data_IF_244044006186
#
_entry.id   IF_244044006186
#
_cell.length_a   1.000
_cell.length_b   1.000
_cell.length_c   1.000
_cell.angle_alpha   90.00
_cell.angle_beta   90.00
_cell.angle_gamma   90.00
#
_symmetry.space_group_name_H-M   'P 1'
#
loop_
_entity.id
_entity.type
_entity.pdbx_description
1 polymer ?
#
# COMPACT_ATOMS: atom_id res chain seq x y z
N UNK A 1 14.71 -24.68 8.10
CA UNK A 1 14.96 -23.35 8.41
C UNK A 1 16.47 -22.85 9.22
N UNK A 2 17.45 -22.40 8.23
CA UNK A 2 18.43 -21.92 8.77
C UNK A 2 19.24 -21.53 9.74
N UNK A 3 20.16 -21.40 10.63
CA UNK A 3 20.82 -20.98 11.95
C UNK A 3 20.58 -19.22 11.45
N UNK A 4 20.26 -18.79 11.29
CA UNK A 4 20.18 -17.13 10.58
C UNK A 4 18.85 -16.50 11.20
N UNK A 5 17.42 -17.25 11.29
CA UNK A 5 16.49 -16.29 12.20
C UNK A 5 16.27 -16.92 13.52
N UNK A 6 16.23 -16.13 14.37
CA UNK A 6 15.58 -16.50 16.29
C UNK A 6 14.14 -16.08 15.94
N UNK A 7 13.68 -17.50 16.34
CA UNK A 7 11.29 -17.08 16.37
C UNK A 7 11.55 -17.07 18.20
N UNK A 8 10.87 -16.32 18.63
CA UNK A 8 10.11 -16.22 19.74
C UNK A 8 8.86 -17.26 19.51
N UNK A 9 8.05 -18.08 20.49
CA UNK A 9 6.64 -18.42 19.93
C UNK A 9 6.35 -17.63 20.94
N UNK A 10 5.06 -17.00 20.53
CA UNK A 10 4.27 -16.53 21.67
C UNK A 10 2.50 -17.02 21.83
N UNK A 11 2.17 -17.76 22.94
CA UNK A 11 0.59 -18.60 22.89
C UNK A 11 -0.44 -17.69 23.58
N UNK A 12 -1.48 -17.59 23.26
CA UNK A 12 -2.43 -16.36 23.78
C UNK A 12 -3.10 -17.76 24.39
N UNK A 13 -3.64 -17.88 25.57
CA UNK A 13 -4.80 -18.73 26.45
C UNK A 13 -5.75 -18.10 26.86
N UNK A 14 -5.89 -17.05 27.10
CA UNK A 14 -6.76 -16.15 27.61
C UNK A 14 -7.33 -15.01 26.96
N UNK A 15 -8.00 -14.10 26.59
CA UNK A 15 -8.10 -12.95 26.03
C UNK A 15 -8.49 -11.67 27.27
N UNK A 16 -7.28 -11.67 28.18
CA UNK A 16 -6.98 -10.91 29.21
C UNK A 16 -6.38 -9.15 28.87
N UNK A 17 -7.04 -8.37 29.09
CA UNK A 17 -7.09 -7.23 28.17
C UNK A 17 -5.51 -6.72 28.83
N UNK A 18 -5.54 -7.16 30.15
CA UNK A 18 -3.94 -6.21 30.82
C UNK A 18 -2.75 -7.50 30.29
N UNK A 19 -2.85 -8.51 30.32
CA UNK A 19 -1.97 -9.53 29.53
C UNK A 19 -1.40 -8.87 28.21
N UNK A 20 -2.38 -8.51 27.49
CA UNK A 20 -2.02 -8.14 25.83
C UNK A 20 -1.63 -7.20 26.02
N UNK A 21 -2.16 -5.73 26.74
CA UNK A 21 -1.46 -4.59 26.70
C UNK A 21 -0.23 -4.35 27.36
N UNK A 22 0.25 -5.75 28.05
CA UNK A 22 1.38 -5.37 29.12
C UNK A 22 2.19 -6.12 27.92
N UNK A 23 1.86 -7.17 27.36
CA UNK A 23 2.67 -7.87 25.80
C UNK A 23 3.19 -6.82 24.95
N UNK A 24 1.93 -6.27 24.45
CA UNK A 24 1.90 -4.82 23.57
C UNK A 24 2.88 -3.91 23.86
N UNK A 25 2.85 -3.60 25.03
CA UNK A 25 4.02 -2.65 26.15
C UNK A 25 5.55 -3.28 25.72
N UNK A 26 5.27 -4.61 25.87
CA UNK A 26 6.95 -4.74 26.26
C UNK A 26 7.90 -5.19 24.62
N UNK A 27 6.65 -5.83 23.92
CA UNK A 27 7.02 -5.69 22.52
C UNK A 27 7.22 -4.64 21.90
N UNK A 28 6.47 -3.70 22.13
CA UNK A 28 7.07 -2.04 21.10
C UNK A 28 8.49 -1.55 21.80
N UNK A 29 8.80 -2.29 22.71
CA UNK A 29 10.49 -1.36 23.39
C UNK A 29 11.49 -2.63 22.41
N UNK A 30 10.98 -3.71 22.23
CA UNK A 30 12.27 -4.69 21.99
C UNK A 30 11.81 -4.87 20.44
N UNK A 31 10.67 -4.59 19.66
CA UNK A 31 10.74 -4.46 18.36
C UNK A 31 11.79 -3.28 17.56
N UNK A 32 12.51 -3.59 16.04
CA UNK A 32 13.37 -2.96 15.62
C UNK A 32 13.14 -3.15 14.17
N UNK A 33 13.62 -2.64 13.39
CA UNK A 33 13.75 -2.74 12.01
C UNK A 33 14.07 -4.38 11.23
N UNK A 34 14.77 -5.51 12.27
CA UNK A 34 14.84 -6.44 11.81
C UNK A 34 14.17 -7.59 12.34
N UNK A 35 13.03 -6.96 12.92
CA UNK A 35 12.25 -8.04 13.42
C UNK A 35 10.82 -7.57 12.74
N UNK A 36 10.15 -9.03 12.04
CA UNK A 36 8.73 -9.12 11.75
C UNK A 36 8.10 -9.91 12.92
N UNK A 37 7.23 -9.28 13.18
CA UNK A 37 5.86 -9.56 13.89
C UNK A 37 4.83 -10.47 13.11
N UNK A 38 4.80 -11.67 13.18
CA UNK A 38 3.62 -12.75 12.51
C UNK A 38 2.47 -13.41 13.34
N UNK A 39 1.39 -13.07 13.26
CA UNK A 39 -0.30 -13.12 13.70
C UNK A 39 -0.62 -13.72 12.75
N UNK A 40 -0.89 -15.08 13.55
CA UNK A 40 -1.74 -16.40 12.97
C UNK A 40 -2.79 -16.61 13.23
N UNK A 41 -3.93 -16.09 12.32
CA UNK A 41 -5.30 -16.66 13.00
C UNK A 41 -6.17 -16.76 11.72
N UNK A 42 -7.51 -17.51 11.42
CA UNK A 42 -8.51 -17.85 10.88
C UNK A 42 -9.71 -16.76 11.42
N UNK A 43 -10.79 -16.50 10.09
CA UNK A 43 -11.28 -15.76 10.22
C UNK A 43 -12.69 -16.12 11.03
N UNK A 44 -13.57 -16.07 10.03
CA UNK A 44 -15.28 -16.84 10.02
C UNK A 44 -15.43 -18.48 10.41
N UNK A 45 -15.75 -19.10 10.98
CA UNK A 45 -15.90 -20.64 11.27
C UNK A 45 -17.51 -20.64 10.90
N UNK A 46 -17.11 -21.48 9.74
CA UNK A 46 -18.78 -22.39 9.40
C UNK A 46 -19.44 -21.41 8.80
N UNK A 47 -19.85 -20.15 8.72
CA UNK A 47 -20.83 -19.63 7.43
C UNK A 47 -21.24 -20.50 6.14
N UNK A 48 -21.98 -20.17 5.22
CA UNK A 48 -22.45 -20.49 3.98
C UNK A 48 -21.18 -19.48 3.33
N UNK A 49 -20.67 -19.53 2.25
CA UNK A 49 -19.81 -18.89 1.07
C UNK A 49 -20.58 -17.63 1.27
N UNK A 50 -21.38 -17.41 1.10
CA UNK A 50 -22.37 -15.79 0.81
C UNK A 50 -22.26 -14.81 1.93
N UNK A 51 -22.19 -15.86 3.15
CA UNK A 51 -22.46 -15.45 4.65
C UNK A 51 -21.29 -15.16 5.48
N UNK A 52 -19.82 -15.99 5.17
CA UNK A 52 -18.23 -15.69 4.94
C UNK A 52 -18.16 -14.54 4.53
N UNK A 53 -18.06 -14.31 3.30
CA UNK A 53 -17.87 -12.91 3.02
C UNK A 53 -18.47 -11.72 3.07
N UNK A 54 -19.29 -11.83 3.48
CA UNK A 54 -20.18 -10.87 4.50
C UNK A 54 -19.55 -10.17 5.79
N UNK A 55 -20.06 -11.39 6.68
CA UNK A 55 -18.96 -10.89 7.65
C UNK A 55 -17.81 -11.16 8.10
N UNK A 56 -17.15 -11.61 7.20
CA UNK A 56 -15.32 -11.42 7.43
C UNK A 56 -15.03 -10.29 6.91
N UNK A 57 -16.09 -9.22 5.44
CA UNK A 57 -15.39 -8.05 5.33
C UNK A 57 -15.74 -7.71 6.20
N UNK A 58 -16.50 -7.27 7.29
CA UNK A 58 -17.06 -6.38 8.07
C UNK A 58 -15.92 -6.73 8.99
N UNK A 59 -15.59 -8.07 9.25
CA UNK A 59 -14.45 -8.24 10.36
C UNK A 59 -13.10 -7.51 9.85
N UNK A 60 -12.46 -7.50 8.67
CA UNK A 60 -11.46 -7.37 7.95
C UNK A 60 -11.81 -5.42 7.98
N UNK A 61 -13.08 -4.74 8.00
CA UNK A 61 -12.78 -3.59 7.83
C UNK A 61 -12.66 -2.73 9.23
N UNK A 62 -13.31 -3.74 10.05
CA UNK A 62 -12.77 -3.14 11.67
C UNK A 62 -11.25 -3.35 11.63
N UNK A 63 -10.87 -4.62 11.73
CA UNK A 63 -9.27 -5.05 11.78
C UNK A 63 -8.59 -3.43 11.23
N UNK A 64 -8.60 -3.14 9.83
CA UNK A 64 -8.00 -1.97 9.01
C UNK A 64 -8.44 -0.15 9.82
N UNK A 65 -9.69 -0.43 10.83
CA UNK A 65 -9.85 1.14 11.25
C UNK A 65 -8.82 0.47 12.59
N UNK A 66 -8.50 -0.36 12.74
CA UNK A 66 -7.72 -0.10 14.02
C UNK A 66 -8.70 -0.17 15.25
N UNK A 67 -10.07 -1.18 15.32
CA UNK A 67 -11.12 -0.93 16.47
C UNK A 67 -11.46 -2.43 17.04
N UNK A 68 -10.20 -2.29 17.75
CA UNK A 68 -10.21 -3.84 19.11
C UNK A 68 -11.69 -3.28 19.63
N UNK A 69 -12.21 -2.69 19.77
CA UNK A 69 -13.35 -3.19 20.69
C UNK A 69 -14.90 -3.19 19.88
N UNK A 70 -14.97 -2.94 18.93
CA UNK A 70 -15.86 -3.31 18.22
C UNK A 70 -15.67 -4.32 17.71
N UNK A 71 -14.24 -5.08 17.09
CA UNK A 71 -14.12 -6.84 17.09
C UNK A 71 -14.41 -7.91 18.04
N UNK A 72 -14.14 -7.19 19.24
CA UNK A 72 -14.40 -7.78 20.54
C UNK A 72 -15.90 -8.19 20.94
N UNK A 73 -16.50 -6.83 20.44
CA UNK A 73 -18.17 -7.09 20.81
C UNK A 73 -18.45 -7.72 19.63
N UNK A 74 -18.26 -7.93 18.28
CA UNK A 74 -18.99 -8.59 17.45
C UNK A 74 -18.20 -9.82 18.10
N UNK A 75 -17.07 -10.61 18.15
CA UNK A 75 -16.90 -12.00 18.20
C UNK A 75 -17.99 -12.31 19.53
N UNK A 76 -18.01 -11.54 20.58
CA UNK A 76 -18.82 -11.88 21.63
C UNK A 76 -20.44 -12.34 20.85
N UNK A 77 -21.07 -11.82 20.30
CA UNK A 77 -22.14 -11.57 19.91
C UNK A 77 -22.11 -13.15 18.87
N UNK A 78 -21.27 -13.20 17.93
CA UNK A 78 -21.24 -14.51 17.24
C UNK A 78 -20.98 -15.88 18.29
N UNK A 79 -20.12 -15.84 19.52
CA UNK A 79 -20.26 -16.62 20.06
C UNK A 79 -21.80 -16.35 21.01
N UNK A 80 -22.81 -15.49 20.69
CA UNK A 80 -23.98 -15.89 21.54
C UNK A 80 -24.93 -16.03 20.26
N UNK A 81 -24.50 -16.24 19.45
CA UNK A 81 -25.19 -16.83 18.01
C UNK A 81 -26.11 -15.85 17.67
N UNK A 82 -25.33 -14.46 17.26
CA UNK A 82 -26.01 -13.52 16.33
C UNK A 82 -26.19 -13.43 14.87
N UNK A 83 -25.52 -14.41 14.44
CA UNK A 83 -25.17 -14.69 13.21
C UNK A 83 -25.81 -16.64 13.11
N UNK A 84 -26.47 -16.48 12.30
CA UNK A 84 -26.69 -17.97 12.55
C UNK A 84 -25.71 -19.10 11.75
N UNK A 85 -24.99 -19.86 12.00
CA UNK A 85 -23.89 -21.06 11.15
C UNK A 85 -22.76 -20.12 11.69
N UNK A 86 -22.56 -18.66 12.51
CA UNK A 86 -21.11 -18.63 12.31
C UNK A 86 -20.55 -18.68 13.83
N UNK A 87 -19.99 -19.82 13.70
CA UNK A 87 -19.08 -19.95 15.27
C UNK A 87 -18.36 -19.11 16.06
N UNK A 88 -17.04 -18.13 15.28
CA UNK A 88 -17.26 -16.66 15.59
C UNK A 88 -16.41 -16.31 14.23
N UNK A 89 -15.94 -15.01 14.42
CA UNK A 89 -15.41 -14.06 13.73
C UNK A 89 -13.74 -14.03 13.04
N UNK A 90 -13.13 -14.10 14.31
CA UNK A 90 -11.69 -14.73 14.43
C UNK A 90 -11.77 -15.42 15.76
N UNK A 91 -11.50 -16.69 15.25
CA UNK A 91 -10.80 -17.73 16.37
C UNK A 91 -9.56 -17.22 17.48
N UNK A 92 -8.85 -16.42 16.67
CA UNK A 92 -7.54 -15.92 17.88
C UNK A 92 -7.65 -14.42 17.46
N UNK A 93 -8.86 -14.19 18.17
CA UNK A 93 -8.91 -12.83 18.28
C UNK A 93 -8.33 -11.95 19.49
N UNK A 94 -7.65 -12.60 20.48
CA UNK A 94 -6.54 -11.79 21.23
C UNK A 94 -5.40 -12.06 20.92
N UNK A 95 -5.12 -12.38 19.19
CA UNK A 95 -3.92 -12.49 19.29
C UNK A 95 -3.70 -11.05 17.92
N UNK A 96 -4.98 -10.69 17.43
CA UNK A 96 -5.60 -10.03 16.75
C UNK A 96 -5.70 -8.65 17.15
N UNK A 97 -6.52 -9.00 18.43
CA UNK A 97 -6.23 -7.44 19.06
C UNK A 97 -4.97 -7.01 19.71
N UNK A 98 -4.03 -8.10 19.90
CA UNK A 98 -2.89 -7.33 20.49
C UNK A 98 -1.57 -6.76 19.27
N UNK A 99 -2.37 -7.35 17.78
CA UNK A 99 -1.92 -6.83 16.30
C UNK A 99 -2.48 -5.56 16.31
N UNK A 100 -3.55 -5.21 16.36
CA UNK A 100 -4.38 -3.51 16.26
C UNK A 100 -3.82 -2.50 17.21
N UNK A 101 -3.91 -3.05 18.78
CA UNK A 101 -3.20 -2.05 19.87
C UNK A 101 -1.52 -2.04 19.30
N UNK A 102 -0.70 -2.97 19.11
CA UNK A 102 0.73 -2.93 18.61
C UNK A 102 0.62 -1.70 17.54
N UNK A 103 0.08 -1.56 16.16
CA UNK A 103 -0.17 -1.00 15.28
C UNK A 103 -0.29 0.35 15.95
N UNK A 104 -1.79 0.15 16.78
CA UNK A 104 -1.73 1.56 17.14
C UNK A 104 -0.82 2.33 17.76
N UNK A 105 0.29 1.36 19.04
CA UNK A 105 0.84 1.98 19.60
C UNK A 105 2.33 2.49 18.83
N UNK A 106 2.38 1.84 17.41
CA UNK A 106 3.27 1.91 16.76
C UNK A 106 3.34 2.71 15.42
N UNK A 107 1.87 3.52 15.09
CA UNK A 107 1.34 4.17 14.47
C UNK A 107 1.72 3.69 12.92
N UNK A 108 1.32 1.99 13.34
CA UNK A 108 0.82 1.50 11.73
C UNK A 108 -0.14 1.84 10.81
N UNK A 109 -0.08 1.30 9.78
CA UNK A 109 -1.37 1.23 8.98
C UNK A 109 -1.63 0.51 8.84
N UNK A 110 -3.03 -0.25 8.41
CA UNK A 110 -3.10 -1.41 8.11
C UNK A 110 -3.28 -1.79 6.35
N UNK A 111 -3.20 -2.64 5.60
CA UNK A 111 -3.72 -3.14 4.31
C UNK A 111 -4.03 -4.08 4.02
N UNK A 112 -5.17 -4.88 3.14
CA UNK A 112 -5.63 -5.94 3.22
C UNK A 112 -4.64 -6.18 1.93
N UNK A 113 -3.97 -7.37 1.75
CA UNK A 113 -3.28 -8.10 1.00
C UNK A 113 -4.27 -9.11 -0.17
N UNK A 114 -5.13 -9.55 0.90
CA UNK A 114 -5.54 -10.64 0.03
C UNK A 114 -7.05 -11.08 1.18
N UNK A 115 -7.61 -11.48 0.90
CA UNK A 115 -9.23 -12.66 1.54
C UNK A 115 -9.34 -13.16 0.77
N UNK A 116 -9.66 -14.75 1.21
CA UNK A 116 -10.00 -15.66 0.48
C UNK A 116 -11.07 -16.66 1.62
N UNK A 117 -11.85 -17.63 1.07
CA UNK A 117 -12.41 -18.98 2.42
C UNK A 117 -12.02 -19.96 1.69
N UNK A 118 -11.98 -21.30 2.31
CA UNK A 118 -11.92 -22.30 2.12
C UNK A 118 -12.96 -22.99 0.88
N UNK A 119 -14.02 -22.51 0.83
CA UNK A 119 -14.34 -22.79 -0.53
C UNK A 119 -14.28 -21.72 -1.76
N UNK A 120 -13.37 -21.37 -1.99
CA UNK A 120 -12.41 -20.81 -3.07
C UNK A 120 -11.76 -21.90 -3.32
N UNK A 121 -11.38 -23.06 -3.16
CA UNK A 121 -10.40 -24.10 -3.10
C UNK A 121 -11.93 -25.19 -4.26
N UNK A 122 -10.90 -25.42 -5.22
CA UNK A 122 -11.65 -26.32 -6.32
C UNK A 122 -12.67 -27.76 -5.82
N UNK A 123 -12.57 -27.86 -4.28
CA UNK A 123 -12.95 -29.65 -3.87
C UNK A 123 -13.81 -28.95 -3.01
N UNK A 124 -13.90 -27.81 -2.41
CA UNK A 124 -14.88 -27.94 -1.17
C UNK A 124 -15.97 -27.13 -1.28
N UNK A 125 -17.20 -27.58 -0.34
CA UNK A 125 -18.46 -27.58 -0.24
C UNK A 125 -18.06 -25.99 0.49
N UNK A 126 -19.62 -25.22 -0.29
CA UNK A 126 -19.68 -23.76 0.14
C UNK A 126 -21.18 -23.56 1.23
N UNK A 127 -21.19 -24.56 1.86
CA UNK A 127 -22.31 -24.69 3.05
C UNK A 127 -21.68 -24.32 4.15
N UNK A 128 -20.63 -24.43 4.46
CA UNK A 128 -19.81 -24.17 5.52
C UNK A 128 -18.31 -24.21 5.24
N UNK A 129 -17.86 -22.54 5.64
CA UNK A 129 -16.53 -22.55 5.09
C UNK A 129 -15.69 -21.71 6.33
N UNK A 130 -14.20 -21.52 6.21
CA UNK A 130 -13.80 -20.85 6.94
C UNK A 130 -13.01 -19.58 6.03
N UNK A 131 -13.21 -18.35 6.86
CA UNK A 131 -12.82 -17.14 6.16
C UNK A 131 -10.78 -17.13 6.85
N UNK A 132 -10.40 -16.61 5.78
CA UNK A 132 -8.86 -16.19 5.82
C UNK A 132 -8.87 -14.36 4.90
N UNK A 133 -7.60 -13.90 5.60
CA UNK A 133 -7.35 -12.67 5.41
C UNK A 133 -5.82 -12.58 5.69
N UNK A 134 -4.78 -11.90 4.96
CA UNK A 134 -3.61 -11.25 5.28
C UNK A 134 -3.72 -9.79 4.68
N UNK A 135 -3.15 -9.43 5.63
CA UNK A 135 -3.15 -8.00 6.40
C UNK A 135 -1.87 -7.91 7.11
N UNK A 136 -1.25 -6.60 6.04
CA UNK A 136 0.00 -5.97 6.63
C UNK A 136 -0.29 -4.28 7.42
N UNK A 137 0.60 -5.04 8.95
CA UNK A 137 0.83 -3.47 9.09
C UNK A 137 2.17 -2.88 8.82
N UNK A 138 2.14 -1.66 8.35
CA UNK A 138 3.06 -1.02 8.17
C UNK A 138 3.20 0.32 8.49
N UNK A 139 4.52 0.99 9.09
CA UNK A 139 4.64 2.26 9.28
C UNK A 139 4.39 2.96 8.53
N UNK A 140 3.81 3.72 8.43
CA UNK A 140 3.79 4.92 7.05
C UNK A 140 4.98 5.57 7.70
N UNK A 141 6.11 5.90 7.15
CA UNK A 141 6.85 5.51 8.44
C UNK A 141 7.93 4.34 8.89
N UNK A 142 8.56 3.79 8.03
CA UNK A 142 9.50 2.93 8.30
C UNK A 142 11.22 3.77 8.83
N UNK A 143 10.63 4.35 9.69
CA UNK A 143 12.24 5.57 9.83
C UNK A 143 11.82 6.53 8.80
N UNK A 144 10.37 7.19 8.88
CA UNK A 144 10.26 8.45 8.79
C UNK A 144 10.42 9.48 9.68
N UNK A 145 10.85 9.78 10.54
CA UNK A 145 10.70 10.94 10.98
C UNK A 145 10.22 11.78 9.87
N UNK A 146 9.43 12.79 9.86
CA UNK A 146 8.74 13.76 9.19
C UNK A 146 10.72 14.83 9.00
N UNK A 147 11.32 14.69 8.09
CA UNK A 147 12.33 15.69 8.64
C UNK A 147 11.99 17.08 9.82
N UNK A 148 12.26 16.63 10.62
CA UNK A 148 12.13 17.71 11.49
C UNK A 148 13.25 18.83 10.47
N UNK A 149 12.75 20.03 10.39
CA UNK A 149 12.80 20.73 9.68
C UNK A 149 14.64 21.59 9.86
N UNK A 150 15.44 20.60 8.66
CA UNK A 150 16.84 21.67 8.67
C UNK A 150 16.37 22.55 7.66
N UNK A 151 15.82 23.66 8.41
CA UNK A 151 16.98 25.20 7.93
C UNK A 151 17.99 25.26 7.84
N UNK A 152 17.91 24.73 6.61
CA UNK A 152 19.16 24.38 5.41
C UNK A 152 18.85 24.10 4.08
N UNK A 153 18.47 25.24 3.15
CA UNK A 153 18.71 25.17 1.94
C UNK A 153 19.51 23.74 0.94
N UNK A 154 19.68 23.36 -0.10
CA UNK A 154 19.09 23.39 -0.98
C UNK A 154 19.18 22.40 -2.40
N UNK A 155 18.80 21.75 -3.01
CA UNK A 155 18.67 21.66 -4.49
C UNK A 155 17.34 20.86 -4.86
N UNK A 156 16.93 21.25 -6.19
CA UNK A 156 15.58 20.59 -6.65
C UNK A 156 16.19 18.90 -7.29
N UNK A 157 15.04 17.97 -6.63
CA UNK A 157 15.27 16.46 -6.68
C UNK A 157 15.71 16.90 -8.26
N UNK A 158 16.92 15.82 -7.92
CA UNK A 158 17.98 15.09 -9.11
C UNK A 158 17.46 14.58 -10.39
N UNK A 159 17.21 15.63 -11.48
CA UNK A 159 16.72 14.67 -12.42
C UNK A 159 17.62 13.52 -12.98
N UNK A 160 16.85 12.20 -13.37
CA UNK A 160 17.35 11.47 -14.34
C UNK A 160 18.35 11.93 -15.63
N UNK A 161 18.86 12.12 -15.85
CA UNK A 161 19.54 12.17 -17.39
C UNK A 161 19.01 10.79 -17.89
N UNK A 162 19.50 11.85 -19.15
CA UNK A 162 19.14 10.95 -21.07
C UNK A 162 19.28 9.69 -20.48
N UNK A 163 20.78 9.15 -20.49
CA UNK A 163 21.09 8.01 -20.39
C UNK A 163 20.51 7.18 -19.36
N UNK A 164 20.32 7.79 -18.07
CA UNK A 164 19.70 7.53 -16.59
C UNK A 164 18.21 6.89 -17.49
N UNK A 165 17.67 7.66 -17.92
CA UNK A 165 16.71 7.29 -18.27
C UNK A 165 16.59 6.04 -19.30
N UNK A 166 16.70 6.01 -19.92
CA UNK A 166 17.57 4.71 -20.91
C UNK A 166 17.57 3.23 -19.84
N UNK A 167 18.72 3.57 -19.16
CA UNK A 167 18.51 2.66 -18.17
C UNK A 167 17.62 2.32 -17.67
N UNK A 168 17.03 3.10 -16.83
CA UNK A 168 15.56 2.95 -16.21
C UNK A 168 14.62 1.83 -17.19
N UNK A 169 14.14 2.08 -18.37
CA UNK A 169 13.73 1.55 -19.77
C UNK A 169 13.99 0.37 -19.38
N UNK A 170 15.27 -0.22 -19.90
CA UNK A 170 15.60 -1.16 -19.89
C UNK A 170 15.87 -2.16 -19.07
N UNK A 171 15.77 -1.75 -17.95
CA UNK A 171 15.69 -2.23 -16.24
C UNK A 171 13.80 -2.97 -16.81
N UNK A 172 13.02 -1.89 -16.32
CA UNK A 172 11.45 -2.12 -16.94
C UNK A 172 11.11 -3.23 -17.98
N UNK A 173 11.99 -3.59 -19.20
CA UNK A 173 12.02 -4.21 -19.95
C UNK A 173 12.62 -5.18 -20.47
N UNK A 174 14.05 -5.74 -19.81
CA UNK A 174 14.60 -6.87 -19.19
C UNK A 174 13.57 -7.64 -18.26
N UNK A 175 13.23 -6.48 -17.09
CA UNK A 175 11.70 -7.27 -16.39
C UNK A 175 10.75 -8.02 -16.59
N UNK A 176 10.59 -7.50 -17.47
CA UNK A 176 9.17 -7.99 -18.47
C UNK A 176 9.43 -8.99 -19.50
N UNK A 177 10.30 -8.63 -19.91
CA UNK A 177 10.62 -10.41 -20.50
C UNK A 177 11.75 -11.28 -20.04
N UNK A 178 12.03 -11.29 -18.93
CA UNK A 178 12.57 -12.21 -17.70
C UNK A 178 11.28 -13.24 -17.50
N UNK A 179 10.39 -12.40 -16.80
CA UNK A 179 8.96 -13.24 -16.76
C UNK A 179 8.29 -13.81 -17.42
N UNK A 180 8.39 -14.16 -18.37
CA UNK A 180 7.91 -14.85 -19.62
C UNK A 180 9.01 -15.59 -20.26
N UNK A 181 10.62 -16.03 -19.36
CA UNK A 181 11.70 -16.66 -20.10
C UNK A 181 12.03 -17.37 -18.36
N UNK A 182 12.79 -18.47 -18.71
CA UNK A 182 13.39 -19.28 -17.69
C UNK A 182 14.39 -18.25 -16.95
N UNK A 183 14.88 -17.08 -17.10
CA UNK A 183 15.93 -16.09 -16.94
C UNK A 183 16.08 -15.42 -15.65
N UNK A 184 16.60 -15.46 -14.83
CA UNK A 184 16.79 -14.66 -13.57
C UNK A 184 16.86 -12.90 -13.53
N UNK A 185 15.62 -12.56 -13.13
CA UNK A 185 15.47 -10.66 -13.03
C UNK A 185 16.56 -10.32 -12.39
N UNK A 186 17.72 -10.04 -12.75
CA UNK A 186 18.47 -9.36 -12.37
C UNK A 186 18.93 -8.28 -12.69
N UNK A 187 19.09 -7.21 -11.14
CA UNK A 187 19.51 -5.87 -11.88
C UNK A 187 20.83 -5.49 -12.64
N UNK A 188 21.16 -4.46 -13.33
CA UNK A 188 22.52 -4.77 -14.28
C UNK A 188 23.20 -4.26 -12.72
N UNK A 189 24.77 -4.33 -13.20
CA UNK A 189 26.05 -4.22 -12.01
C UNK A 189 26.26 -2.86 -12.90
N UNK A 190 26.74 -1.66 -11.81
CA UNK A 190 27.39 -0.83 -12.30
C UNK A 190 26.46 0.33 -12.21
N UNK A 191 24.90 0.19 -11.65
CA UNK A 191 24.04 1.69 -11.83
C UNK A 191 24.80 2.24 -10.70
N UNK A 192 24.40 3.85 -11.93
CA UNK A 192 24.91 5.10 -11.31
C UNK A 192 24.02 5.09 -9.84
N UNK A 193 24.42 5.94 -9.13
CA UNK A 193 24.03 6.18 -7.51
C UNK A 193 22.29 6.79 -7.00
N UNK A 194 22.00 7.31 -8.28
CA UNK A 194 20.66 7.59 -8.47
C UNK A 194 19.02 6.59 -8.47
N UNK A 195 20.27 5.47 -8.86
CA UNK A 195 19.19 4.02 -8.83
C UNK A 195 19.13 3.39 -7.84
N UNK A 196 20.00 3.69 -6.69
CA UNK A 196 19.92 3.36 -4.85
C UNK A 196 19.18 4.17 -4.08
N UNK A 197 18.51 5.97 -5.03
CA UNK A 197 17.69 6.70 -4.01
C UNK A 197 16.64 6.14 -3.96
N UNK A 198 15.58 6.14 -2.58
CA UNK A 198 14.76 6.03 -2.18
C UNK A 198 13.74 6.89 -2.95
N UNK A 199 13.21 6.19 -3.98
CA UNK A 199 11.97 7.51 -5.21
C UNK A 199 10.67 6.34 -5.01
N UNK A 200 9.90 7.05 -5.35
CA UNK A 200 8.43 6.57 -5.97
C UNK A 200 8.64 6.41 -6.95
N UNK A 201 8.24 5.46 -7.92
CA UNK A 201 7.79 5.46 -9.42
C UNK A 201 6.57 4.81 -9.71
N UNK A 202 5.65 5.09 -10.82
CA UNK A 202 5.07 4.89 -11.52
C UNK A 202 5.09 4.17 -12.83
N UNK A 203 5.05 2.93 -13.26
CA UNK A 203 5.27 2.25 -14.36
C UNK A 203 3.96 1.96 -15.25
N UNK A 204 4.39 2.31 -16.51
CA UNK A 204 2.54 2.39 -17.09
C UNK A 204 3.02 1.71 -18.65
N UNK A 205 2.72 0.64 -18.62
CA UNK A 205 2.16 -0.29 -20.40
C UNK A 205 1.12 0.35 -20.98
N UNK A 206 1.79 0.86 -22.14
CA UNK A 206 0.52 1.11 -23.30
C UNK A 206 0.79 -0.27 -24.44
N UNK A 207 -0.01 -0.33 -25.44
CA UNK A 207 -0.47 -0.88 -25.93
C UNK A 207 -1.11 -0.22 -27.31
N UNK A 208 -0.74 -0.26 -28.74
CA UNK A 208 -0.92 0.54 -29.57
C UNK A 208 -1.49 2.17 -28.93
N UNK A 209 -0.70 3.05 -28.28
CA UNK A 209 -0.69 3.93 -27.52
C UNK A 209 -2.19 3.86 -26.43
N UNK A 210 -3.03 3.03 -26.16
CA UNK A 210 -3.74 2.96 -25.15
C UNK A 210 -3.37 2.33 -24.11
N UNK A 211 -3.35 2.74 -22.78
CA UNK A 211 -3.32 2.33 -21.40
C UNK A 211 -3.70 0.66 -21.10
N UNK A 212 -2.82 -0.07 -20.82
CA UNK A 212 -2.36 -1.88 -20.87
C UNK A 212 -2.40 -1.83 -19.23
N UNK A 213 -1.93 -1.39 -18.76
CA UNK A 213 -1.37 -1.51 -17.14
C UNK A 213 -0.64 -0.28 -16.72
N UNK A 214 -1.09 -0.03 -15.14
CA UNK A 214 -0.30 1.21 -14.73
C UNK A 214 -0.12 1.41 -13.03
N UNK A 215 0.88 0.55 -12.75
CA UNK A 215 1.11 0.62 -10.81
C UNK A 215 2.31 1.13 -10.42
N UNK A 216 2.21 1.79 -9.50
CA UNK A 216 3.18 2.51 -8.99
C UNK A 216 2.87 3.08 -7.68
N UNK A 217 3.97 3.56 -6.78
CA UNK A 217 3.83 3.79 -5.43
C UNK A 217 4.90 5.75 -5.12
N UNK A 218 4.09 6.19 -4.46
CA UNK A 218 4.48 7.61 -4.15
C UNK A 218 5.71 7.72 -2.90
N UNK A 219 5.97 6.88 -2.32
CA UNK A 219 7.44 6.59 -1.60
C UNK A 219 7.58 5.12 -1.56
N UNK A 220 9.37 4.71 -1.99
CA UNK A 220 9.79 3.63 -1.55
C UNK A 220 10.62 3.26 -0.55
N UNK A 221 10.84 2.48 -0.11
CA UNK A 221 12.16 1.84 1.16
C UNK A 221 13.21 1.22 0.30
N UNK A 222 13.15 0.86 -1.03
CA UNK A 222 13.93 0.20 -1.69
C UNK A 222 14.39 1.11 -2.84
N UNK A 223 15.51 1.19 -3.61
CA UNK A 223 16.22 1.75 -4.22
C UNK A 223 15.27 1.83 -5.47
N UNK A 224 15.62 3.03 -6.27
CA UNK A 224 14.69 3.22 -7.66
C UNK A 224 14.75 2.16 -8.50
N UNK A 225 15.97 1.20 -8.94
CA UNK A 225 16.38 0.65 -10.21
C UNK A 225 15.35 -1.10 -9.65
N UNK A 226 15.22 -1.14 -7.99
CA UNK A 226 14.58 -2.25 -7.52
C UNK A 226 13.12 -2.25 -7.60
N UNK A 227 12.86 -0.82 -7.17
CA UNK A 227 10.82 -0.20 -7.14
C UNK A 227 10.66 -0.51 -8.63
N UNK A 228 11.31 0.08 -9.70
CA UNK A 228 10.54 -0.08 -10.99
C UNK A 228 10.73 -1.43 -11.80
N UNK A 229 11.61 -2.78 -11.43
CA UNK A 229 11.07 -3.66 -11.41
C UNK A 229 10.23 -4.45 -11.07
N UNK A 230 10.08 -4.24 -9.54
CA UNK A 230 8.66 -4.66 -9.35
C UNK A 230 7.50 -3.62 -9.59
N UNK A 231 6.93 -2.78 -9.60
CA UNK A 231 6.24 -1.87 -10.39
C UNK A 231 5.89 -2.35 -11.92
N UNK A 232 7.43 -2.43 -12.54
CA UNK A 232 6.72 -2.78 -14.20
C UNK A 232 6.45 -4.08 -13.93
N UNK A 233 6.25 -5.44 -12.90
CA UNK A 233 5.75 -6.59 -12.84
C UNK A 233 4.55 -6.52 -12.55
N UNK A 234 4.42 -5.52 -11.70
CA UNK A 234 2.97 -4.98 -10.88
C UNK A 234 2.08 -4.62 -12.14
N UNK A 235 1.94 -3.60 -13.33
CA UNK A 235 1.93 -2.98 -13.61
C UNK A 235 1.23 -4.26 -14.88
N UNK A 236 2.18 -4.79 -15.00
CA UNK A 236 1.69 -6.50 -16.10
C UNK A 236 1.04 -7.02 -15.86
N UNK A 237 1.27 -7.36 -14.60
CA UNK A 237 0.01 -8.53 -13.92
C UNK A 237 -0.68 -8.72 -13.18
N UNK A 238 -0.33 -6.94 -11.93
CA UNK A 238 -1.14 -7.29 -10.90
C UNK A 238 -2.22 -6.10 -11.15
N UNK A 239 -2.28 -5.27 -12.40
CA UNK A 239 -2.96 -4.15 -12.32
C UNK A 239 -5.05 -4.73 -12.25
N UNK A 240 -5.68 -4.56 -11.20
CA UNK A 240 -7.21 -4.72 -11.62
C UNK A 240 -7.89 -4.74 -12.42
N UNK A 241 -8.05 -3.50 -12.96
CA UNK A 241 -8.37 -2.89 -14.36
C UNK A 241 -8.36 -3.80 -15.51
N UNK A 242 -7.03 -4.62 -15.94
CA UNK A 242 -6.28 -5.31 -17.15
C UNK A 242 -6.44 -6.57 -16.99
N UNK A 243 -6.58 -7.25 -18.09
CA UNK A 243 -5.87 -8.63 -17.75
C UNK A 243 -4.21 -8.60 -17.90
N UNK A 244 -3.70 -9.77 -17.34
CA UNK A 244 -1.99 -10.02 -17.14
C UNK A 244 -1.93 -10.09 -18.74
N UNK A 245 -0.65 -9.27 -18.86
CA UNK A 245 0.05 -9.24 -19.72
C UNK A 245 0.84 -10.83 -20.72
N UNK A 246 0.33 -10.80 -21.96
CA UNK A 246 0.33 -12.34 -22.59
C UNK A 246 1.98 -12.02 -23.57
N UNK A 247 2.92 -13.24 -23.29
CA UNK A 247 3.93 -13.11 -23.82
C UNK A 247 3.97 -12.51 -25.71
N UNK A 248 2.94 -12.83 -26.03
CA UNK A 248 2.58 -12.40 -27.24
C UNK A 248 2.58 -11.12 -27.71
N UNK A 249 1.99 -9.83 -26.79
CA UNK A 249 1.91 -8.81 -26.12
C UNK A 249 3.12 -7.57 -26.24
N UNK A 250 3.91 -8.49 -25.56
CA UNK A 250 5.41 -8.02 -24.96
C UNK A 250 5.74 -6.92 -26.03
N UNK A 251 6.24 -7.48 -27.08
CA UNK A 251 6.96 -6.91 -28.41
C UNK A 251 5.80 -5.48 -28.90
N UNK A 252 4.41 -5.48 -28.42
CA UNK A 252 3.32 -4.45 -28.84
C UNK A 252 3.39 -3.28 -27.92
N UNK A 253 3.85 -3.70 -26.18
CA UNK A 253 3.84 -2.93 -25.24
C UNK A 253 5.17 -1.78 -25.32
N UNK A 254 4.31 -0.65 -24.88
CA UNK A 254 5.03 0.60 -24.81
C UNK A 254 5.56 0.94 -23.00
N UNK A 255 6.64 1.17 -22.66
CA UNK A 255 6.64 1.54 -21.20
C UNK A 255 7.02 2.87 -21.25
N UNK A 256 6.37 3.61 -20.18
CA UNK A 256 6.51 4.68 -19.63
C UNK A 256 6.72 4.82 -18.16
N UNK A 257 7.67 5.69 -17.60
CA UNK A 257 7.74 5.81 -16.44
C UNK A 257 8.23 6.98 -15.65
N UNK A 258 7.20 6.93 -14.79
CA UNK A 258 7.09 8.42 -13.96
C UNK A 258 8.03 8.37 -12.25
N UNK A 259 9.12 9.40 -12.20
CA UNK A 259 10.16 8.80 -11.26
C UNK A 259 9.55 10.01 -10.47
N UNK A 260 8.91 10.03 -9.50
CA UNK A 260 8.68 10.96 -8.35
C UNK A 260 9.73 11.66 -7.95
N UNK A 261 9.78 13.35 -7.13
CA UNK A 261 10.87 13.69 -6.07
C UNK A 261 10.00 13.08 -4.55
N UNK A 262 10.53 13.22 -3.42
CA UNK A 262 10.69 13.06 -2.54
C UNK A 262 9.05 14.31 -1.92
N UNK A 263 8.12 13.53 -1.47
CA UNK A 263 6.77 14.58 -1.03
C UNK A 263 7.63 15.73 -0.27
N UNK A 264 6.86 16.70 -0.44
CA UNK A 264 7.15 18.04 0.56
C UNK A 264 6.16 18.15 1.05
N UNK A 265 5.83 18.51 2.58
CA UNK A 265 4.36 19.25 3.42
C UNK A 265 4.72 20.70 2.99
N UNK A 266 3.47 21.32 2.78
CA UNK A 266 3.51 22.40 2.46
C UNK A 266 2.01 22.93 3.93
N UNK A 267 2.66 24.06 3.60
CA UNK A 267 2.00 24.81 5.47
C UNK A 267 0.67 25.98 4.82
N UNK A 268 0.78 26.20 3.49
CA UNK A 268 0.06 26.88 2.30
C UNK A 268 0.03 26.50 1.07
N UNK A 269 -1.09 25.94 0.59
CA UNK A 269 -1.57 25.19 -0.65
C UNK A 269 -1.31 26.59 -2.25
N UNK A 270 -1.06 27.63 -1.66
CA UNK A 270 -0.69 28.78 -2.50
C UNK A 270 0.52 28.62 -3.24
N UNK A 271 1.64 27.69 -2.73
CA UNK A 271 2.68 27.17 -3.16
C UNK A 271 2.56 26.47 -4.16
N UNK A 272 0.81 25.47 -4.37
CA UNK A 272 0.53 24.81 -5.44
C UNK A 272 0.83 25.60 -6.99
N UNK A 273 2.02 24.69 -7.68
CA UNK A 273 1.84 25.40 -9.02
C UNK A 273 0.99 24.30 -9.87
N UNK A 274 0.28 24.75 -10.55
CA UNK A 274 -0.70 23.28 -11.66
C UNK A 274 -0.08 22.89 -12.63
N UNK A 275 0.39 22.07 -12.82
CA UNK A 275 0.92 21.80 -14.12
C UNK A 275 2.23 21.36 -13.95
N UNK A 276 3.36 21.81 -12.63
CA UNK A 276 4.28 21.26 -12.31
C UNK A 276 4.06 20.04 -11.10
N UNK A 277 3.36 20.78 -10.27
CA UNK A 277 3.46 19.92 -8.74
C UNK A 277 1.93 18.68 -8.36
N UNK A 278 2.49 17.35 -8.72
CA UNK A 278 1.36 17.07 -7.67
C UNK A 278 1.03 17.33 -6.44
N UNK A 279 -0.18 16.91 -5.80
CA UNK A 279 -0.43 17.17 -4.89
C UNK A 279 -1.35 15.99 -3.95
N UNK A 280 -0.85 15.86 -2.69
CA UNK A 280 -1.27 14.56 -1.73
C UNK A 280 -2.16 15.06 -0.91
N UNK A 281 -3.30 15.08 -0.31
CA UNK A 281 -3.92 15.31 0.46
C UNK A 281 -4.51 14.76 1.53
N UNK A 282 -4.33 14.77 2.81
CA UNK A 282 -4.57 13.92 4.09
C UNK A 282 -5.31 14.68 5.22
N UNK A 283 -6.20 13.92 5.61
CA UNK A 283 -7.19 14.25 6.15
C UNK A 283 -7.42 13.21 7.81
N UNK A 284 -7.02 12.84 8.70
CA UNK A 284 -7.55 11.60 9.21
C UNK A 284 -7.20 10.42 8.22
N UNK A 285 -8.19 9.46 7.98
CA UNK A 285 -8.47 8.48 7.02
C UNK A 285 -8.45 8.78 5.63
N UNK A 286 -9.18 10.10 5.26
CA UNK A 286 -9.07 10.88 3.77
C UNK A 286 -7.78 10.78 3.26
N UNK A 287 -7.29 10.25 2.10
CA UNK A 287 -6.93 11.26 1.22
C UNK A 287 -7.46 11.14 0.34
N UNK A 288 -6.45 11.80 -0.98
CA UNK A 288 -6.92 11.58 -2.31
C UNK A 288 -5.48 12.20 -2.95
N UNK A 289 -5.25 12.02 -4.30
CA UNK A 289 -3.39 12.26 -4.92
C UNK A 289 -4.24 12.80 -6.18
N UNK A 290 -3.55 13.98 -7.22
CA UNK A 290 -3.50 13.86 -7.91
C UNK A 290 -1.86 14.20 -8.54
N UNK A 291 -1.53 13.47 -10.00
CA UNK A 291 -0.46 13.51 -11.07
C UNK A 291 -0.29 15.27 -11.27
N UNK A 292 1.01 15.56 -11.59
CA UNK A 292 1.36 17.12 -12.35
C UNK A 292 0.12 17.09 -13.48
N UNK A 293 0.14 16.15 -14.41
CA UNK A 293 -0.48 16.67 -15.25
C UNK A 293 -2.01 16.62 -15.59
N UNK A 294 -2.59 15.80 -14.79
CA UNK A 294 -4.09 16.13 -14.48
C UNK A 294 -4.83 17.46 -14.85
N UNK A 295 -4.05 18.57 -14.35
CA UNK A 295 -4.99 19.52 -14.47
C UNK A 295 -4.47 20.79 -15.65
N UNK A 296 -3.50 19.92 -16.59
CA UNK A 296 -3.53 20.31 -17.74
C UNK A 296 -4.28 19.55 -18.41
N UNK A 297 -4.08 18.21 -18.50
CA UNK A 297 -5.05 17.35 -19.46
C UNK A 297 -6.65 18.03 -19.29
N UNK A 298 -7.02 18.49 -18.39
CA UNK A 298 -8.46 18.69 -18.11
C UNK A 298 -8.60 19.92 -17.99
N UNK A 299 -7.66 21.05 -18.23
CA UNK A 299 -7.97 22.58 -18.53
C UNK A 299 -8.06 23.02 -17.19
N UNK A 300 -8.42 22.79 -15.92
CA UNK A 300 -8.50 23.04 -14.69
C UNK A 300 -7.25 24.44 -14.25
N UNK A 301 -8.00 25.47 -13.93
CA UNK A 301 -6.91 26.07 -12.76
C UNK A 301 -6.85 25.76 -11.68
N UNK A 302 -6.00 26.09 -10.85
CA UNK A 302 -5.76 25.72 -9.19
C UNK A 302 -7.01 25.23 -8.21
N UNK A 303 -7.85 26.40 -8.40
CA UNK A 303 -9.27 26.12 -7.66
C UNK A 303 -9.66 25.22 -7.90
N UNK A 304 -10.18 24.80 -9.45
CA UNK A 304 -10.61 23.47 -9.73
C UNK A 304 -10.23 22.33 -9.56
N UNK A 305 -8.79 22.03 -9.45
CA UNK A 305 -7.68 21.39 -9.16
C UNK A 305 -7.92 20.66 -7.51
N UNK A 306 -7.55 22.02 -6.80
CA UNK A 306 -8.07 21.71 -5.27
C UNK A 306 -9.56 20.65 -5.12
N UNK A 307 -10.34 22.16 -5.75
CA UNK A 307 -11.58 21.34 -5.31
C UNK A 307 -11.96 19.85 -5.50
N UNK A 308 -12.00 19.55 -6.85
CA UNK A 308 -11.89 18.34 -7.52
C UNK A 308 -10.54 17.40 -6.69
N UNK A 309 -9.68 17.40 -6.04
CA UNK A 309 -8.70 16.99 -5.70
C UNK A 309 -9.19 16.53 -4.01
N UNK A 310 -9.81 17.62 -2.88
CA UNK A 310 -10.41 17.31 -1.91
C UNK A 310 -11.94 16.44 -1.79
N UNK A 311 -12.51 16.95 -2.83
CA UNK A 311 -14.45 16.51 -2.99
C UNK A 311 -13.94 14.77 -3.48
N UNK A 312 -13.43 14.75 -5.02
CA UNK A 312 -13.61 13.48 -6.01
C UNK A 312 -12.38 12.24 -5.18
N UNK A 313 -11.28 13.33 -4.59
CA UNK A 313 -10.40 12.19 -4.25
C UNK A 313 -10.03 11.68 -2.99
N UNK A 314 -10.41 12.41 -2.02
CA UNK A 314 -9.76 12.78 -1.09
C UNK A 314 -11.56 12.27 -0.30
N UNK A 315 -12.70 12.51 -0.58
CA UNK A 315 -14.20 12.49 -0.15
C UNK A 315 -13.93 13.91 1.14
N UNK A 316 -13.53 14.68 0.90
CA UNK A 316 -13.56 15.82 1.85
C UNK A 316 -14.32 16.65 1.22
N UNK A 317 -14.33 17.79 2.02
CA UNK A 317 -15.15 19.11 1.75
C UNK A 317 -14.20 19.65 0.48
N UNK A 318 -15.48 20.40 -0.84
CA UNK A 318 -14.00 20.77 -1.74
C UNK A 318 -13.32 21.74 -1.37
N UNK A 319 -13.63 22.69 -0.10
CA UNK A 319 -12.92 23.85 0.15
C UNK A 319 -11.39 23.04 1.21
N UNK A 320 -11.17 21.76 1.08
CA UNK A 320 -10.72 21.51 2.16
C UNK A 320 -9.23 22.16 2.50
N UNK A 321 -9.13 22.92 1.15
CA UNK A 321 -7.28 23.37 1.06
C UNK A 321 -7.62 24.86 1.68
N UNK A 322 -8.97 25.45 2.40
CA UNK A 322 -8.98 26.86 2.67
C UNK A 322 -9.31 26.46 4.48
N UNK A 323 -9.45 25.63 5.05
CA UNK A 323 -9.85 25.87 6.57
C UNK A 323 -8.83 25.36 6.93
N UNK A 324 -7.87 25.35 6.65
CA UNK A 324 -6.50 24.27 7.05
C UNK A 324 -6.33 23.08 8.22
N UNK A 325 -7.68 22.29 7.72
CA UNK A 325 -7.87 20.95 8.55
C UNK A 325 -7.23 19.55 7.83
N UNK A 326 -6.73 19.92 6.71
CA UNK A 326 -5.85 18.78 5.78
C UNK A 326 -4.50 19.02 5.50
N UNK A 327 -3.62 18.36 5.89
CA UNK A 327 -2.54 18.19 5.64
C UNK A 327 -2.62 18.35 4.29
N UNK A 328 -1.38 19.35 3.29
CA UNK A 328 -1.41 18.60 2.22
C UNK A 328 0.62 18.96 1.95
N UNK A 329 0.13 17.95 0.66
CA UNK A 329 2.08 17.42 0.59
C UNK A 329 2.08 17.90 -1.08
N UNK A 330 3.14 18.87 -1.57
CA UNK A 330 4.08 18.76 -3.39
C UNK A 330 4.91 17.59 -3.61
N UNK A 331 5.15 17.34 -5.11
CA UNK A 331 5.81 16.47 -5.58
C UNK A 331 5.99 16.98 -6.94
N UNK A 332 6.87 16.34 -7.38
CA UNK A 332 6.93 16.94 -8.80
C UNK A 332 7.50 15.40 -9.48
N UNK A 333 6.93 14.87 -10.73
CA UNK A 333 7.11 13.66 -11.33
C UNK A 333 7.97 13.57 -12.84
N UNK A 334 9.10 13.11 -12.95
CA UNK A 334 9.72 13.04 -14.31
C UNK A 334 9.04 11.94 -15.28
N UNK A 335 8.45 11.99 -16.44
CA UNK A 335 7.95 11.07 -16.75
C UNK A 335 8.74 10.95 -18.31
N UNK A 336 8.98 9.86 -18.52
CA UNK A 336 9.98 9.12 -20.14
C UNK A 336 9.51 8.04 -20.34
N UNK A 337 9.21 7.95 -21.82
CA UNK A 337 8.88 6.79 -22.12
C UNK A 337 10.00 6.59 -23.18
N UNK A 338 9.04 4.95 -23.73
CA UNK A 338 9.95 4.50 -25.49
C UNK A 338 9.61 5.24 -26.08
#
# INVERSE_FOLDING_TARGET
MGNYIKIVPLLFGDNNATTIAGLVESLAKIIDEKTVVVISSDLSHYPTYSQANKVDKETIETILRLDEATLDQRNRQAEEGAWLGVATLACGAPAVDAAILLAKQMGLSPILLKYANSGDAALETKDRVVGYAAISFYGVGGRSEAPSPKEGASLPPKLLAKEEQGVALRIARQTLEAAFTKKADQLPTGLAEIFQEKRGVFVTLKKQGELKGCIGNFTSDIGLAQNIQIMAKEAAFNDPRFLPLEKSELKDVAIEISVLSPMQKIDNPDLIEVGKHGVYVKKGSHSGVYLPQVAIELGWNKEQFLNSLCAEKAGLSAACWRDGTAEFYIFTAQVFGE
#
